data_IF_836124680154
#
_entry.id   IF_836124680154
#
_cell.length_a   1.000
_cell.length_b   1.000
_cell.length_c   1.000
_cell.angle_alpha   90.00
_cell.angle_beta   90.00
_cell.angle_gamma   90.00
#
_symmetry.space_group_name_H-M   'P 1'
#
loop_
_entity.id
_entity.type
_entity.pdbx_description
1 polymer ?
#
# COMPACT_ATOMS: atom_id res chain seq x y z
N UNK A 1 -17.33 6.70 23.22
CA UNK A 1 -16.63 7.65 22.27
C UNK A 1 -16.80 8.87 23.25
N UNK A 2 -15.46 9.92 22.60
CA UNK A 2 -15.77 10.88 23.51
C UNK A 2 -15.64 12.11 22.52
N UNK A 3 -16.18 13.09 22.25
CA UNK A 3 -15.28 14.54 21.47
C UNK A 3 -14.70 14.69 22.05
N UNK A 4 -13.84 15.50 20.80
CA UNK A 4 -12.68 16.07 21.65
C UNK A 4 -12.94 17.40 20.81
N UNK A 5 -11.95 18.44 21.23
CA UNK A 5 -12.26 19.92 21.03
C UNK A 5 -11.81 20.26 19.57
N UNK A 6 -11.57 19.51 18.46
CA UNK A 6 -11.40 19.67 17.06
C UNK A 6 -11.69 18.99 16.46
N UNK A 7 -13.39 18.40 16.68
CA UNK A 7 -14.39 17.82 15.93
C UNK A 7 -13.99 16.29 15.64
N UNK A 8 -12.94 15.75 16.27
CA UNK A 8 -12.75 14.42 16.35
C UNK A 8 -13.27 13.89 17.38
N UNK A 9 -13.67 12.37 16.86
CA UNK A 9 -14.34 11.31 17.64
C UNK A 9 -13.30 10.39 18.35
N UNK A 10 -12.86 9.97 19.59
CA UNK A 10 -12.15 8.85 20.12
C UNK A 10 -13.15 7.56 19.93
N UNK A 11 -12.39 6.66 19.47
CA UNK A 11 -13.41 5.41 19.27
C UNK A 11 -12.19 4.28 19.72
N UNK A 12 -12.65 3.63 20.74
CA UNK A 12 -11.69 2.73 21.46
C UNK A 12 -12.32 1.09 20.92
N UNK A 13 -10.94 0.85 20.49
CA UNK A 13 -11.59 -0.57 19.83
C UNK A 13 -10.04 -1.50 20.25
N UNK A 14 -10.25 -2.74 20.78
CA UNK A 14 -9.38 -3.35 21.08
C UNK A 14 -7.95 -2.91 22.41
N UNK A 15 -8.75 -2.16 23.25
CA UNK A 15 -8.23 -1.43 24.40
C UNK A 15 -7.13 -0.36 23.46
N UNK A 16 -7.38 -0.02 22.33
CA UNK A 16 -6.89 0.82 21.70
C UNK A 16 -7.89 2.05 21.72
N UNK A 17 -7.10 3.87 21.43
CA UNK A 17 -8.18 4.30 21.24
C UNK A 17 -8.13 5.32 19.90
N UNK A 18 -8.53 5.32 19.07
CA UNK A 18 -8.73 5.79 17.73
C UNK A 18 -9.30 7.48 17.39
N UNK A 19 -8.74 8.26 16.80
CA UNK A 19 -9.45 9.79 16.78
C UNK A 19 -10.10 9.02 15.29
N UNK A 20 -11.42 9.53 15.37
CA UNK A 20 -12.42 9.69 13.89
C UNK A 20 -12.21 11.04 13.38
N UNK A 21 -12.65 12.08 12.62
CA UNK A 21 -13.01 12.94 12.14
C UNK A 21 -14.12 13.15 11.60
N UNK A 22 -14.97 14.15 11.87
CA UNK A 22 -16.19 14.57 11.52
C UNK A 22 -16.71 15.37 10.63
N UNK A 23 -15.78 16.21 10.39
CA UNK A 23 -15.74 17.02 9.64
C UNK A 23 -14.72 16.54 8.38
N UNK A 24 -15.17 17.17 7.18
CA UNK A 24 -14.53 17.32 5.73
C UNK A 24 -13.17 18.31 5.93
N UNK A 25 -11.96 17.41 5.40
CA UNK A 25 -10.81 18.71 5.72
C UNK A 25 -10.21 18.50 3.86
N UNK A 26 -10.91 19.86 3.63
CA UNK A 26 -10.23 20.22 2.29
C UNK A 26 -8.56 20.23 2.25
N UNK A 27 -8.26 19.53 1.08
CA UNK A 27 -6.56 18.80 0.93
C UNK A 27 -6.17 20.31 0.00
N UNK A 28 -7.12 19.77 -1.26
CA UNK A 28 -5.82 20.29 -2.10
C UNK A 28 -7.65 20.97 -3.63
N UNK A 29 -7.10 22.37 -4.54
CA UNK A 29 -8.36 22.29 -5.40
C UNK A 29 -7.76 21.30 -6.61
N UNK A 30 -9.24 20.89 -7.02
CA UNK A 30 -9.20 19.88 -7.90
C UNK A 30 -8.57 20.04 -9.00
N UNK A 31 -7.93 21.61 -9.48
CA UNK A 31 -7.47 21.45 -10.31
C UNK A 31 -5.63 21.27 -10.32
N UNK A 32 -5.55 21.09 -8.99
CA UNK A 32 -3.85 21.37 -8.67
C UNK A 32 -3.58 19.70 -8.70
N UNK A 33 -4.60 18.58 -8.03
CA UNK A 33 -4.95 17.00 -7.80
C UNK A 33 -5.13 16.61 -9.69
N UNK A 34 -5.76 17.22 -10.35
CA UNK A 34 -5.87 16.17 -11.61
C UNK A 34 -6.26 15.04 -11.86
N UNK A 35 -5.60 14.65 -13.20
CA UNK A 35 -5.22 13.11 -13.10
C UNK A 35 -4.53 11.91 -11.93
N UNK A 36 -3.35 13.03 -11.17
CA UNK A 36 -2.88 12.50 -10.40
C UNK A 36 -3.70 11.45 -9.31
N UNK A 37 -3.28 10.14 -9.21
CA UNK A 37 -3.75 9.02 -8.19
C UNK A 37 -3.05 9.36 -6.52
N UNK A 38 -4.16 9.38 -5.78
CA UNK A 38 -3.89 9.53 -3.93
C UNK A 38 -4.00 8.80 -3.60
N UNK A 39 -3.00 7.63 -2.71
CA UNK A 39 -2.67 6.54 -2.47
C UNK A 39 -2.17 6.94 -0.99
N UNK A 40 -2.82 6.45 0.29
CA UNK A 40 -2.50 6.46 1.43
C UNK A 40 -2.19 4.86 2.21
N UNK A 41 -0.97 4.69 2.71
CA UNK A 41 -0.58 3.84 3.86
C UNK A 41 -1.38 4.30 5.00
N UNK A 42 -2.17 3.30 5.87
CA UNK A 42 -2.30 3.52 7.23
C UNK A 42 -2.31 2.82 7.98
N UNK A 43 -1.09 2.70 8.85
CA UNK A 43 -1.04 1.96 10.17
C UNK A 43 -1.86 1.89 10.84
N UNK A 44 -3.25 1.09 11.04
CA UNK A 44 -3.92 0.34 11.43
C UNK A 44 -3.99 0.33 12.88
N UNK A 45 -2.85 -0.25 13.65
CA UNK A 45 -2.30 0.10 15.12
C UNK A 45 -2.52 1.02 15.71
N UNK A 46 -2.41 1.97 14.62
CA UNK A 46 -2.05 3.33 15.77
C UNK A 46 -3.15 4.42 15.21
N UNK A 47 -3.80 4.11 14.01
CA UNK A 47 -4.42 5.14 13.59
C UNK A 47 -5.72 4.31 12.67
N UNK A 48 -6.51 5.55 12.19
CA UNK A 48 -8.23 5.23 12.01
C UNK A 48 -8.10 5.33 10.43
N UNK A 49 -8.32 4.19 9.11
CA UNK A 49 -8.48 4.32 7.87
C UNK A 49 -9.37 5.45 7.56
N UNK A 50 -10.67 5.60 8.41
CA UNK A 50 -12.06 6.28 7.88
C UNK A 50 -11.24 7.54 7.99
N UNK A 51 -10.47 7.98 8.50
CA UNK A 51 -9.87 9.85 8.66
C UNK A 51 -9.39 10.07 7.05
N UNK A 52 -9.14 9.03 6.28
CA UNK A 52 -9.01 8.96 4.89
C UNK A 52 -10.08 9.69 4.25
N UNK A 53 -11.23 9.11 4.70
CA UNK A 53 -12.79 9.62 3.83
C UNK A 53 -13.41 11.08 4.13
N UNK A 54 -12.53 11.45 4.99
CA UNK A 54 -12.49 12.93 5.53
C UNK A 54 -11.81 14.01 4.93
N UNK A 55 -10.86 13.36 4.33
CA UNK A 55 -10.03 14.47 3.46
C UNK A 55 -10.43 14.77 1.59
N UNK A 56 -11.11 15.98 1.40
CA UNK A 56 -12.07 16.39 0.31
C UNK A 56 -11.11 17.01 -0.55
N UNK A 57 -11.87 17.66 -1.67
CA UNK A 57 -11.36 17.91 -2.83
C UNK A 57 -11.57 19.49 -2.20
N UNK A 58 -11.24 20.51 -2.55
CA UNK A 58 -11.75 22.42 -2.62
C UNK A 58 -12.98 22.58 -3.06
N UNK A 59 -13.29 21.85 -4.12
CA UNK A 59 -14.17 22.84 -5.28
C UNK A 59 -15.22 21.79 -4.98
N UNK A 60 -14.80 20.49 -5.19
CA UNK A 60 -15.95 19.48 -5.75
C UNK A 60 -16.33 18.63 -4.40
N UNK A 61 -15.64 18.38 -2.87
CA UNK A 61 -15.92 17.96 -2.09
C UNK A 61 -15.52 16.51 -2.25
N UNK A 62 -15.33 15.82 -3.71
CA UNK A 62 -14.99 14.70 -4.02
C UNK A 62 -14.25 13.78 -2.95
N UNK A 63 -14.06 12.78 -2.69
CA UNK A 63 -12.91 12.64 -2.04
C UNK A 63 -11.51 12.76 -2.50
N UNK A 64 -10.61 13.26 -1.89
CA UNK A 64 -8.95 13.51 -1.94
C UNK A 64 -8.11 12.37 -1.94
N UNK A 65 -8.19 10.92 -1.35
CA UNK A 65 -7.63 9.83 -1.11
C UNK A 65 -8.61 8.97 -2.68
N UNK A 66 -7.50 8.29 -3.63
CA UNK A 66 -8.41 7.58 -4.39
C UNK A 66 -8.15 5.98 -4.06
N UNK A 67 -7.04 5.70 -3.14
CA UNK A 67 -6.92 4.47 -2.90
C UNK A 67 -5.96 4.12 -1.35
N UNK A 68 -6.71 3.59 -0.58
CA UNK A 68 -6.27 3.49 0.75
C UNK A 68 -5.80 1.97 0.98
N UNK A 69 -4.58 1.71 1.59
CA UNK A 69 -3.74 0.45 1.63
C UNK A 69 -4.24 0.34 3.30
N UNK A 70 -4.61 -0.66 4.13
CA UNK A 70 -4.46 -1.03 5.45
C UNK A 70 -3.32 -1.71 5.72
N UNK A 71 -1.89 -1.21 6.86
CA UNK A 71 -1.12 -1.38 6.79
C UNK A 71 -0.81 -1.73 7.93
N UNK A 72 -0.53 -3.12 8.51
CA UNK A 72 -0.70 -4.55 6.87
C UNK A 72 -0.91 -5.73 7.38
N UNK A 73 -1.14 -6.77 6.92
CA UNK A 73 -0.93 -8.04 6.98
C UNK A 73 0.44 -8.83 6.96
N UNK A 74 0.50 -10.03 6.94
CA UNK A 74 1.93 -10.42 7.05
C UNK A 74 2.16 -11.22 6.01
N UNK A 75 3.05 -11.74 5.45
CA UNK A 75 3.31 -12.90 4.57
C UNK A 75 4.03 -13.85 5.97
N UNK A 76 3.72 -15.20 6.32
CA UNK A 76 4.39 -15.49 6.68
C UNK A 76 4.17 -17.16 6.64
N UNK A 77 5.48 -18.00 6.83
CA UNK A 77 5.87 -19.36 6.89
C UNK A 77 5.47 -20.48 7.60
N UNK A 78 4.37 -21.26 7.51
CA UNK A 78 3.72 -22.35 8.87
C UNK A 78 5.28 -23.55 8.94
N UNK A 79 5.47 -23.47 10.45
CA UNK A 79 6.49 -24.12 10.22
C UNK A 79 6.82 -25.75 9.75
N UNK A 80 5.84 -26.45 10.22
CA UNK A 80 5.42 -27.57 10.31
C UNK A 80 5.00 -27.97 8.49
N UNK A 81 4.09 -27.32 8.19
CA UNK A 81 4.15 -27.68 6.77
C UNK A 81 4.84 -27.03 5.76
N UNK A 82 5.25 -26.09 5.93
CA UNK A 82 6.33 -24.98 4.91
C UNK A 82 5.56 -24.69 4.23
N UNK A 83 4.22 -24.37 4.44
CA UNK A 83 3.23 -23.67 3.37
C UNK A 83 2.97 -21.96 4.08
N UNK A 84 3.29 -21.35 2.89
CA UNK A 84 3.39 -19.66 3.17
C UNK A 84 1.54 -19.51 3.27
N UNK A 85 1.28 -18.78 3.95
CA UNK A 85 0.19 -18.15 4.40
C UNK A 85 -0.23 -16.29 4.76
N UNK A 86 -1.19 -16.09 4.67
CA UNK A 86 -1.68 -14.54 5.36
C UNK A 86 -1.46 -14.90 7.04
N UNK A 87 -0.82 -13.60 7.18
CA UNK A 87 -1.24 -13.66 8.69
C UNK A 87 -1.83 -12.14 8.85
N UNK A 88 -3.07 -11.85 9.82
CA UNK A 88 -3.34 -10.71 10.52
C UNK A 88 -3.04 -10.54 12.01
N UNK A 89 -2.69 -9.91 12.42
CA UNK A 89 -2.71 -9.45 13.59
C UNK A 89 -3.93 -9.02 14.48
N UNK A 90 -3.98 -8.56 15.39
CA UNK A 90 -5.65 -8.34 16.33
C UNK A 90 -6.33 -7.57 15.31
N UNK A 91 -5.47 -6.06 15.53
CA UNK A 91 -6.16 -5.24 15.31
C UNK A 91 -6.82 -4.86 13.24
N UNK A 92 -5.80 -5.69 12.53
CA UNK A 92 -5.88 -6.30 11.10
C UNK A 92 -6.86 -7.19 11.08
N UNK A 93 -7.46 -7.86 11.76
CA UNK A 93 -8.37 -9.03 12.10
C UNK A 93 -9.57 -7.74 12.57
N UNK A 94 -9.79 -7.25 13.34
CA UNK A 94 -10.58 -6.66 14.04
C UNK A 94 -11.41 -5.87 13.09
N UNK A 95 -10.42 -4.96 12.09
CA UNK A 95 -11.16 -3.73 11.22
C UNK A 95 -11.29 -4.80 10.01
N UNK A 96 -11.07 -6.35 9.65
CA UNK A 96 -11.81 -6.96 8.60
C UNK A 96 -12.73 -7.67 9.00
N UNK A 97 -12.76 -8.47 10.28
CA UNK A 97 -14.26 -8.25 10.85
C UNK A 97 -15.62 -7.08 10.73
N UNK A 98 -14.85 -5.93 10.92
CA UNK A 98 -15.84 -5.28 10.79
C UNK A 98 -15.78 -4.47 9.80
N UNK A 99 -15.67 -4.87 8.79
CA UNK A 99 -15.51 -4.43 7.33
C UNK A 99 -17.19 -3.93 6.93
N UNK A 100 -17.88 -3.84 7.59
CA UNK A 100 -19.33 -2.80 7.61
C UNK A 100 -19.14 -1.62 7.68
N UNK A 101 -17.93 -1.58 8.96
CA UNK A 101 -17.55 -0.08 9.84
C UNK A 101 -16.18 0.73 8.73
N UNK A 102 -15.68 -0.21 8.25
CA UNK A 102 -14.19 0.61 8.38
C UNK A 102 -14.00 0.23 6.60
N UNK A 103 -14.06 -0.43 5.92
CA UNK A 103 -14.18 -0.53 4.58
C UNK A 103 -15.09 -0.37 3.69
N UNK A 104 -16.71 -0.52 3.45
CA UNK A 104 -17.27 -0.23 3.19
C UNK A 104 -17.78 1.08 2.80
N UNK A 105 -17.69 2.38 4.33
CA UNK A 105 -18.20 3.58 4.24
C UNK A 105 -16.89 4.22 3.26
N UNK A 106 -15.71 3.90 3.29
CA UNK A 106 -14.68 4.12 2.03
C UNK A 106 -15.05 4.33 0.64
N UNK A 107 -15.04 2.62 0.55
CA UNK A 107 -16.20 2.25 -0.96
C UNK A 107 -17.07 2.96 -1.26
N UNK A 108 -17.85 3.01 -0.43
CA UNK A 108 -19.21 4.20 -0.60
C UNK A 108 -18.88 5.83 -0.96
N UNK A 109 -17.66 5.77 -0.74
CA UNK A 109 -17.20 7.10 -1.29
C UNK A 109 -16.76 7.06 -2.40
N UNK A 110 -16.37 6.40 -3.01
CA UNK A 110 -15.31 5.98 -4.74
C UNK A 110 -13.88 5.28 -4.11
N UNK A 111 -13.34 5.40 -2.88
CA UNK A 111 -11.90 5.01 -2.64
C UNK A 111 -11.59 3.80 -2.17
N UNK A 112 -10.95 3.21 -2.94
CA UNK A 112 -10.65 2.21 -2.91
C UNK A 112 -9.87 1.48 -1.80
N UNK A 113 -9.98 0.38 -1.47
CA UNK A 113 -9.31 -0.37 -0.23
C UNK A 113 -8.09 -1.88 -0.37
N UNK A 114 -7.31 -1.44 -0.29
CA UNK A 114 -6.44 -2.48 -0.60
C UNK A 114 -5.56 -3.15 0.80
N UNK A 115 -5.17 -3.91 0.67
CA UNK A 115 -4.53 -4.48 1.85
C UNK A 115 -3.03 -5.27 1.26
N UNK A 116 -2.07 -3.88 2.58
CA UNK A 116 -0.69 -4.33 2.61
C UNK A 116 -0.06 -6.10 2.65
N UNK A 117 0.72 -6.25 2.22
CA UNK A 117 1.48 -7.72 3.11
C UNK A 117 2.72 -7.33 2.72
N UNK A 118 3.59 -7.33 4.36
CA UNK A 118 4.61 -7.29 4.52
C UNK A 118 5.20 -8.52 5.18
N UNK A 119 6.36 -8.54 4.87
CA UNK A 119 7.67 -9.92 5.60
C UNK A 119 7.58 -9.32 6.84
N UNK A 120 7.35 -10.86 7.65
CA UNK A 120 7.82 -11.17 9.39
C UNK A 120 8.87 -11.66 9.83
N UNK A 121 9.60 -11.45 9.87
CA UNK A 121 11.30 -11.84 10.18
C UNK A 121 11.06 -13.22 10.45
N UNK A 122 10.56 -13.87 9.59
CA UNK A 122 10.63 -15.54 8.64
C UNK A 122 11.36 -15.15 7.57
N UNK A 123 11.66 -16.43 6.48
CA UNK A 123 12.10 -16.76 5.87
C UNK A 123 10.90 -16.61 4.70
N UNK A 124 9.89 -16.21 4.53
CA UNK A 124 8.78 -16.27 3.44
C UNK A 124 8.67 -14.50 2.85
N UNK A 125 8.99 -14.63 1.83
CA UNK A 125 9.40 -12.95 1.13
C UNK A 125 8.50 -12.80 -0.15
N UNK A 126 8.13 -12.06 -0.59
CA UNK A 126 7.28 -11.80 -2.21
C UNK A 126 8.81 -12.12 -2.85
N UNK A 127 10.50 -12.15 -2.65
CA UNK A 127 11.22 -12.55 -3.69
C UNK A 127 12.03 -14.33 -4.14
N UNK A 128 11.45 -14.43 -3.04
CA UNK A 128 11.65 -16.25 -2.89
C UNK A 128 10.84 -17.47 -2.80
N UNK A 129 9.92 -17.08 -3.17
CA UNK A 129 8.54 -18.22 -3.48
C UNK A 129 8.97 -19.21 -4.44
N UNK A 130 8.45 -20.47 -4.26
CA UNK A 130 9.01 -21.18 -5.83
C UNK A 130 7.86 -20.67 -6.41
N UNK A 131 7.86 -21.59 -7.91
CA UNK A 131 6.65 -21.41 -8.64
C UNK A 131 5.27 -21.67 -8.04
N UNK A 132 4.96 -22.88 -7.12
CA UNK A 132 4.45 -23.69 -6.47
C UNK A 132 3.54 -22.76 -5.62
N UNK A 133 4.77 -22.29 -4.56
CA UNK A 133 3.75 -21.58 -3.70
C UNK A 133 3.85 -20.11 -3.99
N UNK A 134 4.25 -19.40 -4.51
CA UNK A 134 3.73 -18.14 -5.33
C UNK A 134 2.32 -18.52 -5.80
N UNK A 135 1.92 -19.62 -6.35
CA UNK A 135 0.50 -19.84 -7.16
C UNK A 135 -0.53 -20.16 -5.95
N UNK A 136 -0.06 -20.58 -5.03
CA UNK A 136 -0.71 -21.27 -3.76
C UNK A 136 -1.15 -19.89 -3.12
N UNK A 137 0.16 -19.34 -2.84
CA UNK A 137 0.07 -17.83 -2.23
C UNK A 137 -0.92 -16.65 -2.79
N UNK A 138 -0.80 -17.05 -4.07
CA UNK A 138 -1.82 -16.11 -5.06
C UNK A 138 -3.32 -16.26 -4.81
N UNK A 139 -3.56 -17.67 -4.91
CA UNK A 139 -5.21 -18.14 -4.55
C UNK A 139 -5.68 -17.81 -3.60
N UNK A 140 -4.63 -17.85 -1.94
CA UNK A 140 -4.84 -17.52 -0.97
C UNK A 140 -5.25 -16.18 -1.04
N UNK A 141 -4.41 -15.08 -1.33
CA UNK A 141 -4.61 -13.75 -1.63
C UNK A 141 -5.90 -13.06 -2.15
N UNK A 142 -6.52 -14.26 -2.90
CA UNK A 142 -7.57 -13.63 -3.94
C UNK A 142 -8.80 -14.37 -3.13
N UNK A 143 -8.93 -15.15 -2.42
CA UNK A 143 -9.90 -15.79 -1.57
C UNK A 143 -9.94 -14.34 -0.29
N UNK A 144 -8.59 -14.20 0.34
CA UNK A 144 -8.83 -13.24 1.18
C UNK A 144 -9.82 -11.71 0.72
N UNK A 145 -9.26 -11.50 -0.62
CA UNK A 145 -9.67 -10.23 -1.27
C UNK A 145 -11.21 -10.40 -1.20
N UNK A 146 -11.31 -11.97 -1.94
CA UNK A 146 -12.84 -11.80 -2.13
C UNK A 146 -13.97 -12.05 -0.86
N UNK A 147 -13.30 -12.40 0.31
CA UNK A 147 -13.97 -12.67 1.72
C UNK A 147 -14.20 -11.62 2.18
N UNK A 148 -13.35 -10.83 1.93
CA UNK A 148 -13.20 -9.22 2.69
C UNK A 148 -13.89 -8.00 1.96
N UNK A 149 -14.00 -8.42 0.71
CA UNK A 149 -14.34 -7.64 -0.51
C UNK A 149 -13.84 -6.06 -0.61
N UNK A 150 -11.82 -6.36 -0.33
CA UNK A 150 -11.08 -5.81 -0.99
C UNK A 150 -11.19 -5.27 -2.32
N UNK A 151 -10.11 -4.15 -2.50
CA UNK A 151 -9.95 -3.59 -3.97
C UNK A 151 -8.79 -4.57 -4.59
N UNK A 152 -7.93 -4.42 -3.89
CA UNK A 152 -6.59 -5.14 -3.87
C UNK A 152 -5.80 -5.29 -3.38
N UNK A 153 -4.02 -5.36 -3.59
CA UNK A 153 -2.96 -6.14 -2.94
C UNK A 153 -1.64 -5.02 -2.91
N UNK A 154 -1.06 -4.58 -2.29
CA UNK A 154 -0.17 -4.01 -2.41
C UNK A 154 1.07 -4.89 -1.49
N UNK A 155 2.36 -4.95 -1.94
CA UNK A 155 3.28 -5.42 -1.85
C UNK A 155 4.72 -4.86 -1.00
N UNK A 156 4.90 -4.90 0.66
CA UNK A 156 5.73 -4.40 0.71
C UNK A 156 6.73 -5.45 1.48
N UNK A 157 7.97 -5.71 0.67
CA UNK A 157 8.72 -6.59 0.88
C UNK A 157 10.35 -6.08 1.92
N UNK A 158 9.44 -6.04 2.75
CA UNK A 158 10.24 -5.34 4.58
C UNK A 158 10.16 -6.37 5.17
N UNK A 159 11.56 -6.65 6.21
CA UNK A 159 11.69 -7.60 7.53
C UNK A 159 11.65 -9.41 7.27
N UNK A 160 11.68 -9.85 5.62
CA UNK A 160 12.38 -11.06 5.01
C UNK A 160 13.58 -11.41 5.69
N UNK A 161 13.45 -12.65 6.05
CA UNK A 161 15.07 -13.14 6.15
C UNK A 161 14.89 -14.08 5.34
N UNK A 162 15.84 -13.79 4.20
CA UNK A 162 16.30 -14.21 3.33
C UNK A 162 17.81 -14.95 3.54
N UNK A 163 17.81 -16.47 3.01
CA UNK A 163 18.65 -17.14 3.33
C UNK A 163 19.50 -17.58 2.26
N UNK A 164 21.13 -17.72 2.52
CA UNK A 164 21.95 -18.08 1.75
C UNK A 164 21.32 -19.58 1.27
N UNK A 165 20.68 -20.34 2.12
CA UNK A 165 20.33 -21.88 1.48
C UNK A 165 18.58 -21.61 1.37
N UNK A 166 18.07 -21.47 1.15
CA UNK A 166 16.52 -21.48 1.19
C UNK A 166 16.25 -23.07 0.80
N UNK A 167 15.09 -22.95 2.18
CA UNK A 167 14.49 -24.38 2.60
C UNK A 167 13.70 -25.00 1.83
N UNK A 168 13.10 -26.00 1.57
CA UNK A 168 12.27 -26.68 1.09
C UNK A 168 10.98 -25.90 0.67
N UNK A 169 10.62 -25.19 -0.92
CA UNK A 169 9.38 -24.78 -1.38
C UNK A 169 9.88 -22.85 -1.35
N UNK A 170 11.45 -22.69 -1.00
CA UNK A 170 11.78 -21.62 -1.49
C UNK A 170 12.76 -21.35 -2.38
N UNK A 171 13.37 -20.07 -2.82
CA UNK A 171 14.25 -19.87 -3.69
C UNK A 171 15.38 -18.85 -3.71
N UNK A 172 16.65 -18.60 -4.21
CA UNK A 172 17.22 -17.33 -3.64
C UNK A 172 16.37 -16.35 -4.29
N UNK A 173 16.64 -15.09 -3.45
CA UNK A 173 15.71 -14.06 -3.66
C UNK A 173 15.91 -13.39 -5.01
N UNK A 174 15.17 -12.79 -5.71
CA UNK A 174 14.96 -12.72 -6.67
C UNK A 174 14.26 -11.73 -7.51
N UNK A 175 14.48 -10.68 -8.38
CA UNK A 175 13.30 -10.11 -9.03
C UNK A 175 12.21 -10.58 -10.01
N UNK A 176 12.80 -11.62 -11.02
CA UNK A 176 12.32 -12.95 -11.07
C UNK A 176 11.01 -13.57 -10.48
N UNK A 177 11.44 -13.83 -9.48
CA UNK A 177 10.96 -14.35 -8.53
C UNK A 177 9.34 -13.49 -8.04
N UNK A 178 10.20 -12.32 -7.57
CA UNK A 178 9.06 -10.97 -7.37
C UNK A 178 7.95 -11.06 -7.98
N UNK A 179 8.57 -11.15 -9.61
CA UNK A 179 7.54 -11.08 -10.80
C UNK A 179 6.84 -12.16 -11.02
N UNK A 180 7.11 -13.06 -10.85
CA UNK A 180 6.33 -14.28 -10.22
C UNK A 180 5.16 -14.30 -9.39
N UNK A 181 5.34 -13.89 -8.55
CA UNK A 181 4.86 -13.40 -7.32
C UNK A 181 3.34 -12.73 -8.12
N UNK A 182 3.67 -11.83 -8.36
CA UNK A 182 2.78 -10.67 -9.03
C UNK A 182 2.28 -11.27 -10.31
N UNK A 183 2.91 -11.92 -10.65
CA UNK A 183 1.82 -12.38 -12.51
C UNK A 183 0.86 -13.58 -12.01
N UNK A 184 1.22 -14.55 -10.88
CA UNK A 184 0.47 -15.36 -10.24
C UNK A 184 -0.84 -14.45 -9.38
N UNK A 185 -0.41 -13.47 -9.00
CA UNK A 185 -1.82 -12.56 -8.55
C UNK A 185 -2.41 -11.97 -9.61
N UNK A 186 -1.73 -12.06 -10.87
CA UNK A 186 -2.66 -10.79 -11.97
C UNK A 186 -3.71 -12.08 -12.41
N UNK A 187 -2.73 -12.91 -12.48
CA UNK A 187 -3.15 -14.65 -13.30
C UNK A 187 -4.74 -14.14 -12.31
N UNK A 188 -5.07 -14.62 -10.81
CA UNK A 188 -5.96 -14.82 -10.37
C UNK A 188 -7.10 -13.55 -9.89
N UNK A 189 -6.52 -12.15 -9.91
CA UNK A 189 -7.40 -11.21 -9.93
C UNK A 189 -6.83 -10.45 -11.26
N UNK A 190 -7.20 -10.61 -12.05
CA UNK A 190 -6.88 -9.84 -13.14
C UNK A 190 -7.82 -8.09 -13.01
N UNK A 191 -8.96 -8.19 -12.87
CA UNK A 191 -9.38 -6.76 -11.90
C UNK A 191 -9.52 -5.80 -10.42
N UNK A 192 -8.34 -6.61 -9.77
CA UNK A 192 -7.87 -6.21 -8.56
C UNK A 192 -6.62 -5.54 -9.26
N UNK A 193 -6.75 -4.33 -7.89
CA UNK A 193 -5.46 -2.96 -7.98
C UNK A 193 -4.41 -4.15 -7.35
N UNK A 194 -3.26 -3.99 -7.97
CA UNK A 194 -1.57 -4.81 -7.33
C UNK A 194 -0.93 -3.53 -7.29
N UNK A 195 -0.20 -3.63 -6.32
CA UNK A 195 0.35 -2.58 -5.90
C UNK A 195 1.86 -3.03 -5.23
N UNK A 196 3.32 -2.37 -5.49
CA UNK A 196 4.54 -2.36 -4.53
C UNK A 196 5.04 -1.14 -4.05
N UNK A 197 5.27 -1.30 -3.21
CA UNK A 197 6.09 -0.29 -2.12
C UNK A 197 7.56 -0.80 -2.35
N UNK A 198 8.07 -0.03 -3.10
CA UNK A 198 9.47 -0.30 -3.77
C UNK A 198 10.37 -0.33 -2.18
N UNK A 199 10.83 -1.35 -1.51
CA UNK A 199 11.60 -1.09 -0.34
C UNK A 199 13.31 -0.94 -1.28
N UNK A 200 14.14 -0.18 -0.83
CA UNK A 200 15.26 -0.01 -1.08
C UNK A 200 16.33 -1.08 -1.64
N UNK A 201 16.34 -2.13 -0.80
CA UNK A 201 17.43 -3.42 -0.70
C UNK A 201 16.85 -4.18 -1.47
N UNK A 202 15.81 -4.45 -2.06
CA UNK A 202 15.00 -5.62 -2.71
C UNK A 202 15.10 -5.26 -4.30
N UNK A 203 15.35 -4.77 -4.61
CA UNK A 203 15.20 -4.67 -6.10
C UNK A 203 17.00 -4.42 -6.71
N UNK A 204 18.01 -3.82 -5.91
CA UNK A 204 19.01 -3.29 -6.75
C UNK A 204 20.20 -4.46 -7.36
N UNK A 205 20.14 -5.41 -7.18
CA UNK A 205 21.24 -6.26 -7.77
C UNK A 205 20.43 -7.07 -8.90
N UNK A 206 19.51 -7.02 -9.26
CA UNK A 206 18.85 -8.16 -10.00
C UNK A 206 18.25 -7.67 -11.81
N UNK A 207 18.64 -7.76 -12.72
CA UNK A 207 17.88 -7.86 -13.68
C UNK A 207 16.33 -7.73 -13.79
N UNK A 208 15.72 -6.75 -14.58
CA UNK A 208 14.50 -6.74 -14.56
C UNK A 208 14.09 -7.92 -14.73
N UNK A 209 13.10 -8.63 -13.52
CA UNK A 209 12.43 -9.70 -14.08
C UNK A 209 11.44 -9.54 -14.88
N UNK A 210 11.20 -10.92 -15.48
CA UNK A 210 10.18 -11.01 -16.85
C UNK A 210 9.17 -12.60 -16.46
N UNK A 211 8.21 -12.65 -16.35
CA UNK A 211 7.30 -14.03 -16.21
C UNK A 211 6.38 -14.04 -17.26
N UNK A 212 6.37 -15.35 -18.12
CA UNK A 212 5.53 -15.17 -18.96
C UNK A 212 5.20 -13.99 -20.49
N UNK A 213 6.53 -13.40 -20.71
CA UNK A 213 6.88 -12.26 -21.37
C UNK A 213 6.66 -11.18 -20.55
N UNK A 214 6.44 -11.03 -19.89
CA UNK A 214 5.64 -9.42 -18.62
C UNK A 214 6.64 -9.26 -17.78
N UNK A 215 7.25 -7.65 -18.11
CA UNK A 215 7.92 -7.48 -16.94
C UNK A 215 6.69 -7.02 -15.40
N UNK A 216 7.32 -6.45 -14.14
CA UNK A 216 6.79 -6.10 -13.24
C UNK A 216 5.95 -4.91 -13.68
N UNK A 217 6.91 -3.74 -14.62
CA UNK A 217 6.06 -2.81 -14.14
C UNK A 217 4.74 -2.80 -15.15
N UNK A 218 4.31 -3.40 -15.84
CA UNK A 218 3.57 -4.15 -16.98
C UNK A 218 2.26 -4.97 -16.33
N UNK A 219 2.56 -5.61 -15.36
CA UNK A 219 1.86 -6.42 -14.31
C UNK A 219 1.15 -5.57 -12.84
N UNK A 220 1.76 -4.62 -12.75
CA UNK A 220 1.43 -3.70 -12.04
C UNK A 220 0.24 -2.56 -12.05
N UNK A 221 -0.33 -2.25 -11.41
CA UNK A 221 -1.15 -1.12 -11.41
C UNK A 221 -0.23 0.08 -10.86
N UNK A 222 0.15 0.22 -9.41
CA UNK A 222 1.16 1.34 -9.44
C UNK A 222 2.28 0.73 -8.70
N UNK A 223 3.36 1.13 -8.48
CA UNK A 223 4.50 1.07 -7.55
C UNK A 223 4.63 3.03 -7.27
N UNK A 224 5.13 2.57 -5.83
CA UNK A 224 5.96 3.96 -5.43
C UNK A 224 7.46 3.30 -4.52
N UNK A 225 8.10 4.34 -4.21
CA UNK A 225 9.45 4.45 -3.41
C UNK A 225 9.45 4.46 -1.91
N UNK A 226 9.81 3.43 -1.17
CA UNK A 226 10.44 3.70 0.03
C UNK A 226 10.97 4.51 0.84
N UNK A 227 10.52 5.86 0.41
CA UNK A 227 11.49 7.23 0.91
C UNK A 227 9.89 8.08 1.50
N UNK A 228 10.54 8.48 2.55
CA UNK A 228 9.95 9.52 3.25
C UNK A 228 10.12 10.81 3.03
N UNK A 229 9.16 11.83 2.64
CA UNK A 229 9.63 13.29 3.00
C UNK A 229 10.59 13.72 1.59
N UNK A 230 11.47 12.58 1.31
CA UNK A 230 12.47 13.14 0.19
C UNK A 230 12.17 12.74 -1.15
N UNK A 231 11.83 13.42 -2.05
CA UNK A 231 11.77 13.46 -3.53
C UNK A 231 13.15 12.64 -4.45
N UNK A 232 12.79 11.78 -4.91
CA UNK A 232 13.71 11.14 -5.88
C UNK A 232 13.43 10.66 -7.19
N UNK A 233 13.78 11.11 -8.14
CA UNK A 233 13.58 11.14 -9.81
C UNK A 233 14.51 10.10 -10.24
N UNK A 234 13.92 9.68 -11.08
CA UNK A 234 14.04 8.25 -12.13
C UNK A 234 14.38 6.95 -11.83
N UNK A 235 13.70 6.90 -10.61
CA UNK A 235 13.72 5.50 -10.17
C UNK A 235 12.56 4.06 -11.08
N UNK A 236 11.94 5.12 -11.37
CA UNK A 236 10.78 3.91 -12.26
C UNK A 236 11.40 3.76 -13.34
N UNK A 237 12.54 4.42 -14.04
CA UNK A 237 13.26 3.16 -15.28
C UNK A 237 13.85 2.35 -14.63
N UNK A 238 13.96 1.92 -13.80
CA UNK A 238 14.54 0.44 -13.17
C UNK A 238 13.40 -0.24 -12.97
N UNK A 239 12.74 -0.31 -13.91
CA UNK A 239 11.24 -1.37 -14.13
C UNK A 239 11.07 -1.38 -15.30
N UNK A 240 11.46 -1.91 -16.22
CA UNK A 240 10.79 -2.10 -17.11
C UNK A 240 9.21 -2.27 -17.52
N UNK A 241 8.63 -1.72 -18.34
CA UNK A 241 7.34 -1.43 -18.54
C UNK A 241 6.63 -0.75 -17.63
N UNK A 242 7.13 0.01 -16.68
CA UNK A 242 7.00 0.68 -15.40
C UNK A 242 6.77 2.61 -16.06
N UNK A 243 5.65 3.07 -16.71
CA UNK A 243 5.34 4.68 -16.67
C UNK A 243 5.12 5.40 -15.50
N UNK A 244 6.05 6.19 -15.77
CA UNK A 244 5.94 7.68 -14.65
C UNK A 244 4.61 7.98 -14.11
N UNK A 245 3.59 7.73 -15.41
CA UNK A 245 2.32 7.40 -14.41
C UNK A 245 1.72 6.98 -13.18
N UNK A 246 2.31 5.72 -13.69
CA UNK A 246 2.00 4.41 -11.71
C UNK A 246 2.86 4.43 -11.28
N UNK A 247 4.12 5.70 -11.20
CA UNK A 247 4.89 5.62 -10.33
C UNK A 247 4.46 6.89 -8.98
N UNK A 248 5.17 6.53 -7.80
CA UNK A 248 4.96 7.34 -6.60
C UNK A 248 6.51 7.93 -6.13
N UNK A 249 7.37 8.77 -6.35
CA UNK A 249 8.38 8.90 -6.06
C UNK A 249 8.68 9.32 -4.85
N UNK A 250 8.05 9.11 -3.86
CA UNK A 250 8.04 9.59 -2.45
C UNK A 250 6.81 9.51 -1.95
N UNK A 251 6.79 9.27 -0.32
CA UNK A 251 5.98 9.28 0.62
C UNK A 251 5.84 10.79 1.34
N UNK A 252 4.61 11.09 1.71
CA UNK A 252 4.29 12.26 2.70
C UNK A 252 3.23 12.23 3.52
N UNK A 253 3.42 12.96 4.78
CA UNK A 253 2.50 13.15 5.58
C UNK A 253 1.57 14.40 5.68
N UNK A 254 0.19 14.18 5.64
CA UNK A 254 -0.29 15.40 4.73
C UNK A 254 -1.04 16.66 5.44
N UNK A 255 -0.41 16.12 7.25
CA UNK A 255 -0.55 17.03 7.89
C UNK A 255 0.59 18.17 9.37
N UNK A 256 2.03 17.40 8.22
CA UNK A 256 3.03 17.59 9.01
C UNK A 256 4.16 18.63 8.32
N UNK A 257 4.78 19.67 8.67
CA UNK A 257 5.52 19.98 8.35
C UNK A 257 6.69 19.96 9.14
N UNK A 258 7.93 20.05 8.03
CA UNK A 258 9.25 19.32 7.86
C UNK A 258 9.93 20.68 7.98
N UNK A 259 10.66 20.46 8.73
CA UNK A 259 12.12 21.39 8.12
C UNK A 259 13.95 20.84 7.79
N UNK A 260 14.74 21.68 7.46
CA UNK A 260 16.17 20.73 6.72
C UNK A 260 16.12 20.44 5.76
N UNK A 261 15.30 20.37 4.71
CA UNK A 261 15.32 19.44 3.15
C UNK A 261 14.43 18.89 3.41
N UNK A 262 13.76 18.55 4.04
CA UNK A 262 12.35 17.67 3.62
C UNK A 262 11.40 17.60 3.10
N UNK A 263 10.60 17.27 2.34
CA UNK A 263 9.10 17.64 1.51
C UNK A 263 8.21 17.77 2.62
N UNK A 264 7.76 18.93 2.79
CA UNK A 264 6.34 18.86 3.14
C UNK A 264 5.24 18.86 2.33
N UNK A 265 3.65 18.59 2.44
CA UNK A 265 3.04 18.43 1.53
C UNK A 265 2.27 19.65 1.47
N UNK A 266 2.33 20.05 0.41
CA UNK A 266 1.38 21.05 -0.11
C UNK A 266 1.07 21.41 -1.56
N UNK A 267 -0.23 22.00 -2.04
CA UNK A 267 -1.05 21.99 -2.87
C UNK A 267 0.44 22.03 -4.11
N UNK A 268 1.23 22.58 -4.29
CA UNK A 268 2.53 22.26 -4.83
C UNK A 268 3.15 21.75 -5.06
N UNK A 269 3.25 20.52 -3.84
CA UNK A 269 3.72 19.22 -4.08
C UNK A 269 3.19 18.43 -5.08
N UNK A 270 1.78 18.22 -5.48
CA UNK A 270 1.01 17.54 -6.50
C UNK A 270 1.29 18.17 -7.60
N UNK A 271 1.29 19.53 -7.62
CA UNK A 271 1.35 20.17 -9.19
C UNK A 271 3.04 19.70 -9.71
N UNK A 272 4.04 19.71 -8.87
CA UNK A 272 5.20 19.36 -8.91
C UNK A 272 5.05 18.09 -9.29
N UNK A 273 5.06 17.26 -8.97
CA UNK A 273 4.66 15.88 -9.64
C UNK A 273 4.29 15.73 -10.81
N UNK A 274 2.90 16.42 -11.14
CA UNK A 274 2.02 16.35 -12.46
C UNK A 274 3.01 16.51 -13.76
N UNK A 275 3.72 18.02 -13.36
CA UNK A 275 4.66 18.54 -14.47
C UNK A 275 5.71 17.63 -14.70
N UNK A 276 6.43 17.00 -13.37
CA UNK A 276 7.13 15.89 -13.85
C UNK A 276 6.68 14.62 -14.45
N UNK A 277 5.55 14.47 -14.63
CA UNK A 277 4.83 13.28 -15.32
C UNK A 277 4.74 11.98 -14.62
N UNK A 278 4.45 12.55 -13.01
CA UNK A 278 4.47 11.28 -12.68
C UNK A 278 3.06 11.64 -12.28
N UNK A 279 2.11 9.68 -12.32
CA UNK A 279 0.53 10.14 -11.62
C UNK A 279 -0.03 9.14 -10.45
N UNK A 280 1.21 9.18 -9.49
CA UNK A 280 0.80 8.78 -7.71
C UNK A 280 1.78 9.64 -6.77
N UNK A 281 0.50 10.40 -6.28
CA UNK A 281 1.12 10.56 -4.83
C UNK A 281 0.83 9.86 -3.63
N UNK A 282 2.01 9.29 -3.12
CA UNK A 282 1.81 8.40 -1.93
C UNK A 282 1.75 9.49 -0.68
N UNK A 283 1.05 8.95 0.47
CA UNK A 283 0.85 9.47 1.53
C UNK A 283 0.96 8.06 2.67
N UNK A 284 1.10 9.01 3.61
CA UNK A 284 0.71 7.91 4.99
C UNK A 284 0.87 8.62 6.59
N UNK A 285 -0.24 7.73 6.99
CA UNK A 285 -0.54 7.79 8.50
C UNK A 285 -1.10 9.60 8.62
N UNK A 286 -2.23 9.52 8.07
CA UNK A 286 -2.83 11.33 8.30
C UNK A 286 -3.70 10.92 9.49
N UNK A 287 -2.46 11.45 10.41
CA UNK A 287 -2.67 11.82 11.81
C UNK A 287 -3.73 13.13 11.63
N UNK A 288 -5.35 13.15 12.11
CA UNK A 288 -5.92 14.52 12.53
C UNK A 288 -5.07 15.43 13.34
N UNK A 289 -4.40 16.74 12.75
CA UNK A 289 -4.32 17.70 14.07
C UNK A 289 -5.03 17.63 15.17
N UNK A 290 -5.17 17.73 16.13
CA UNK A 290 -5.87 17.80 17.74
C UNK A 290 -5.62 18.75 18.17
#
# INVERSE_FOLDING_TARGET
VSATANDGVAVSANNQTYIYLVKPLAAVPDSKKGDVRTLCFVEVNDENILNCGEYVMKESGKPFFDVVSIFAANINVDSESGRVHIHCNDQVSFLLKNADKFIRPLQAKGIKVNMSILGNHDEAGMGNLSQAAAADFAKELKAFVDIYGLDGIDFDDEYTVYKENPSPGFEQRSRENYCRLISECRKVMPDKLLGIYEYKSNFEDSPSGTVDGKSIGELVDYMCYGTYQRYVKGRESNFTGLPKSKYGPYSLKINEEYKGGWTSFKEETIQDLKDAGYGLQVFYNPKPQL
#
